data_IF_025121175502
#
_entry.id   IF_025121175502
#
_cell.length_a   1.000
_cell.length_b   1.000
_cell.length_c   1.000
_cell.angle_alpha   90.00
_cell.angle_beta   90.00
_cell.angle_gamma   90.00
#
_symmetry.space_group_name_H-M   'P 1'
#
loop_
_entity.id
_entity.type
_entity.pdbx_description
1 polymer ?
#
# COMPACT_ATOMS: atom_id res chain seq x y z
N UNK A 1 6.97 -58.66 57.31
CA UNK A 1 8.30 -58.52 56.14
C UNK A 1 7.42 -58.49 55.07
N UNK A 2 7.53 -56.95 54.24
CA UNK A 2 6.25 -56.52 53.38
C UNK A 2 7.82 -55.49 52.49
N UNK A 3 7.86 -56.39 51.25
CA UNK A 3 9.15 -55.96 50.38
C UNK A 3 8.65 -55.10 49.23
N UNK A 4 7.89 -53.78 49.53
CA UNK A 4 8.10 -52.73 48.19
C UNK A 4 8.97 -53.03 46.99
N UNK A 5 8.90 -53.33 46.20
CA UNK A 5 10.08 -53.32 44.31
C UNK A 5 10.24 -52.12 44.30
N UNK A 6 11.43 -51.93 44.63
CA UNK A 6 12.28 -50.63 44.42
C UNK A 6 12.15 -50.14 42.66
N UNK A 7 11.36 -49.07 43.00
CA UNK A 7 11.38 -48.11 41.42
C UNK A 7 12.26 -48.01 40.77
N UNK A 8 12.25 -48.12 39.25
CA UNK A 8 13.57 -48.58 38.73
C UNK A 8 13.25 -46.87 38.35
N UNK A 9 14.78 -46.33 38.61
CA UNK A 9 15.43 -45.19 38.21
C UNK A 9 15.57 -45.11 36.32
N UNK A 10 14.56 -44.22 36.45
CA UNK A 10 14.76 -43.76 35.19
C UNK A 10 16.27 -43.35 34.32
N UNK A 11 17.27 -43.54 35.09
CA UNK A 11 18.90 -43.91 34.69
C UNK A 11 19.17 -45.17 34.72
N UNK A 12 18.26 -46.27 34.82
CA UNK A 12 18.85 -47.59 34.53
C UNK A 12 18.05 -47.94 33.12
N UNK A 13 16.81 -47.70 33.33
CA UNK A 13 16.26 -47.71 32.16
C UNK A 13 16.57 -46.95 30.57
N UNK A 14 17.41 -46.08 30.89
CA UNK A 14 18.13 -45.42 29.52
C UNK A 14 19.57 -46.04 29.47
N UNK A 15 20.46 -46.62 30.93
CA UNK A 15 21.04 -47.27 30.23
C UNK A 15 20.96 -48.63 30.01
N UNK A 16 20.03 -49.50 30.34
CA UNK A 16 19.74 -50.96 29.58
C UNK A 16 19.01 -50.40 27.97
N UNK A 17 18.90 -49.13 27.51
CA UNK A 17 18.32 -49.19 26.11
C UNK A 17 19.65 -48.81 25.42
N UNK A 18 20.53 -48.37 25.83
CA UNK A 18 21.72 -48.04 25.13
C UNK A 18 22.49 -49.23 25.30
N UNK A 19 22.15 -50.13 26.14
CA UNK A 19 23.52 -51.46 26.14
C UNK A 19 22.44 -52.72 25.20
N UNK A 20 21.22 -52.18 25.50
CA UNK A 20 20.86 -52.78 24.37
C UNK A 20 20.70 -52.71 22.37
N UNK A 21 21.50 -51.96 22.25
CA UNK A 21 21.61 -51.54 20.99
C UNK A 21 20.26 -50.87 20.50
N UNK A 22 19.27 -50.22 20.94
CA UNK A 22 18.39 -49.93 21.08
C UNK A 22 17.81 -48.36 20.27
N UNK A 23 19.51 -47.80 20.33
CA UNK A 23 19.06 -46.11 20.52
C UNK A 23 20.28 -46.26 19.20
N UNK A 24 19.39 -46.06 17.92
CA UNK A 24 19.67 -45.39 16.69
C UNK A 24 20.22 -44.24 16.56
N UNK A 25 21.60 -43.80 16.75
CA UNK A 25 22.37 -42.58 16.06
C UNK A 25 21.43 -41.86 15.12
N UNK A 26 20.80 -40.55 14.93
CA UNK A 26 20.35 -39.93 14.36
C UNK A 26 21.01 -38.70 14.13
N UNK A 27 21.85 -38.74 12.35
CA UNK A 27 22.79 -37.58 12.31
C UNK A 27 22.17 -36.41 12.54
N UNK A 28 23.53 -35.65 13.56
CA UNK A 28 22.79 -34.22 13.37
C UNK A 28 22.19 -33.26 12.49
N UNK A 29 22.56 -33.28 11.29
CA UNK A 29 22.40 -32.86 10.33
C UNK A 29 20.83 -31.94 9.93
N UNK A 30 19.92 -33.32 10.53
CA UNK A 30 18.60 -33.31 10.03
C UNK A 30 18.07 -32.18 10.92
N UNK A 31 18.86 -32.20 12.50
CA UNK A 31 17.93 -31.03 13.55
C UNK A 31 18.38 -29.76 13.23
N UNK A 32 19.79 -29.61 12.82
CA UNK A 32 20.06 -28.46 12.05
C UNK A 32 19.74 -27.67 10.94
N UNK A 33 19.78 -28.63 10.05
CA UNK A 33 18.69 -28.09 8.68
C UNK A 33 17.13 -27.86 8.94
N UNK A 34 16.66 -28.74 10.10
CA UNK A 34 15.25 -28.30 10.31
C UNK A 34 15.34 -26.84 11.06
N UNK A 35 16.33 -26.81 12.14
CA UNK A 35 16.42 -25.60 12.58
C UNK A 35 16.37 -24.21 11.99
N UNK A 36 17.24 -24.04 10.77
CA UNK A 36 18.09 -23.36 9.97
C UNK A 36 16.61 -23.27 8.97
N UNK A 37 15.71 -23.83 8.78
CA UNK A 37 14.83 -24.11 7.97
C UNK A 37 13.46 -22.99 8.25
N UNK A 38 13.10 -23.19 9.43
CA UNK A 38 12.46 -22.45 10.24
C UNK A 38 12.64 -21.24 10.77
N UNK A 39 13.91 -21.49 11.21
CA UNK A 39 14.62 -19.70 11.26
C UNK A 39 14.24 -18.61 10.04
N UNK A 40 14.46 -19.33 8.98
CA UNK A 40 14.78 -18.80 8.00
C UNK A 40 13.39 -18.36 7.57
N UNK A 41 12.12 -19.32 7.68
CA UNK A 41 11.01 -19.37 7.19
C UNK A 41 10.12 -18.22 8.03
N UNK A 42 10.51 -18.07 9.64
CA UNK A 42 9.85 -17.16 10.38
C UNK A 42 10.24 -15.67 9.93
N UNK A 43 11.70 -15.35 9.86
CA UNK A 43 12.05 -13.87 9.31
C UNK A 43 11.59 -14.16 7.47
N UNK A 44 11.56 -14.56 7.01
CA UNK A 44 10.64 -14.62 5.70
C UNK A 44 9.06 -13.89 5.88
N UNK A 45 8.59 -15.05 7.01
CA UNK A 45 7.19 -14.46 7.20
C UNK A 45 7.57 -12.98 7.39
N UNK A 46 7.78 -12.50 8.38
CA UNK A 46 8.21 -11.41 9.08
C UNK A 46 8.69 -10.42 8.26
N UNK A 47 9.79 -10.25 7.63
CA UNK A 47 9.85 -9.09 6.46
C UNK A 47 8.81 -9.11 5.22
N UNK A 48 7.89 -10.31 4.84
CA UNK A 48 6.88 -10.15 3.83
C UNK A 48 5.47 -9.09 4.62
N UNK A 49 5.19 -9.78 5.72
CA UNK A 49 4.54 -9.19 6.85
C UNK A 49 4.63 -7.24 6.92
N UNK A 50 5.68 -7.05 7.24
CA UNK A 50 6.58 -5.78 7.32
C UNK A 50 6.27 -5.06 6.30
N UNK A 51 6.54 -5.59 4.88
CA UNK A 51 6.67 -5.40 3.45
C UNK A 51 5.00 -4.68 3.04
N UNK A 52 4.13 -5.84 3.29
CA UNK A 52 2.56 -5.78 3.33
C UNK A 52 2.00 -4.59 4.06
N UNK A 53 2.53 -4.52 4.97
CA UNK A 53 2.50 -3.33 6.19
C UNK A 53 2.01 -1.92 5.63
N UNK A 54 4.17 -2.05 5.04
CA UNK A 54 4.23 -0.92 4.79
C UNK A 54 3.38 -0.13 3.37
N UNK A 55 3.46 -1.42 2.32
CA UNK A 55 2.50 -1.05 1.15
C UNK A 55 1.30 -0.73 1.46
N UNK A 56 0.11 -1.02 2.23
CA UNK A 56 -0.61 -1.07 2.75
C UNK A 56 -0.94 0.28 3.14
N UNK A 57 -0.01 0.96 4.14
CA UNK A 57 -0.09 2.40 4.37
C UNK A 57 0.59 3.48 3.01
N UNK A 58 1.36 2.79 2.14
CA UNK A 58 1.73 3.55 0.84
C UNK A 58 0.87 3.66 0.04
N UNK A 59 0.04 3.01 -0.24
CA UNK A 59 -1.46 2.66 -0.76
C UNK A 59 -2.79 3.56 -0.46
N UNK A 60 -2.72 3.65 0.92
CA UNK A 60 -3.48 4.53 1.62
C UNK A 60 -3.15 6.42 1.52
N UNK A 61 -1.82 5.89 1.13
CA UNK A 61 -1.27 7.28 1.71
C UNK A 61 -1.38 8.44 0.06
N UNK A 62 -0.83 7.03 -1.00
CA UNK A 62 -0.75 8.17 -2.54
C UNK A 62 -2.22 8.03 -2.65
N UNK A 63 -3.19 7.53 -2.10
CA UNK A 63 -5.09 7.75 -2.90
C UNK A 63 -5.74 8.56 -1.67
N UNK A 64 -4.65 9.47 -1.21
CA UNK A 64 -5.23 10.50 -0.39
C UNK A 64 -6.16 10.26 1.34
N UNK A 65 -6.66 8.88 0.61
CA UNK A 65 -7.53 8.53 1.76
C UNK A 65 -7.35 8.14 3.39
N UNK A 66 -6.39 8.32 3.34
CA UNK A 66 -5.29 8.99 4.94
C UNK A 66 -5.97 9.72 5.78
N UNK A 67 -5.98 10.67 5.21
CA UNK A 67 -6.88 11.64 5.70
C UNK A 67 -8.62 11.65 5.73
N UNK A 68 -8.73 10.60 5.34
CA UNK A 68 -10.61 10.75 5.07
C UNK A 68 -11.32 10.59 6.13
N UNK A 69 -10.83 10.21 7.72
CA UNK A 69 -10.98 10.24 9.33
C UNK A 69 -11.33 11.41 9.55
N UNK A 70 -10.37 12.48 9.21
CA UNK A 70 -10.77 13.66 9.20
C UNK A 70 -11.63 14.71 9.64
N UNK A 71 -12.58 14.02 8.26
CA UNK A 71 -13.61 14.79 7.93
C UNK A 71 -14.57 13.86 8.70
N UNK A 72 -14.75 13.56 9.39
CA UNK A 72 -15.79 12.68 10.56
C UNK A 72 -16.39 11.77 10.49
N UNK A 73 -17.53 11.30 10.79
CA UNK A 73 -18.47 9.54 10.09
C UNK A 73 -18.51 9.38 8.69
N UNK A 74 -18.49 9.92 7.85
CA UNK A 74 -18.77 10.31 6.34
C UNK A 74 -17.78 9.67 5.78
N UNK A 75 -16.25 10.42 6.56
CA UNK A 75 -14.94 9.61 6.34
C UNK A 75 -14.49 8.67 6.75
N UNK A 76 -15.06 8.50 7.94
CA UNK A 76 -14.37 7.34 8.12
C UNK A 76 -15.38 5.68 6.99
N UNK A 77 -16.48 6.26 7.07
CA UNK A 77 -16.98 5.01 5.96
C UNK A 77 -16.27 4.79 4.39
N UNK A 78 -15.63 6.64 3.97
CA UNK A 78 -14.78 5.91 2.80
C UNK A 78 -13.68 5.62 3.08
N UNK A 79 -13.10 5.90 4.15
CA UNK A 79 -11.56 4.98 4.59
C UNK A 79 -11.62 3.86 4.84
N UNK A 80 -12.84 3.26 4.71
CA UNK A 80 -13.14 1.45 5.38
C UNK A 80 -13.09 1.12 4.13
N UNK A 81 -14.16 1.84 3.31
CA UNK A 81 -14.45 1.24 2.10
C UNK A 81 -13.18 1.34 1.51
N UNK A 82 -12.50 1.89 1.16
CA UNK A 82 -11.24 1.94 0.25
C UNK A 82 -9.52 1.45 0.83
N UNK A 83 -10.15 1.18 1.59
CA UNK A 83 -8.91 0.06 2.41
C UNK A 83 -8.98 -1.14 1.34
N UNK A 84 -7.90 -1.59 0.95
CA UNK A 84 -7.15 -2.65 0.36
C UNK A 84 -7.49 -3.89 0.85
N UNK A 85 -8.71 -4.62 1.29
CA UNK A 85 -9.24 -5.57 1.78
C UNK A 85 -8.60 -6.70 1.13
N UNK A 86 -7.98 -7.11 0.33
CA UNK A 86 -7.19 -8.46 -0.47
C UNK A 86 -5.72 -8.16 0.39
N UNK A 87 -5.28 -7.29 0.47
CA UNK A 87 -3.56 -6.38 0.99
C UNK A 87 -4.17 -7.31 2.49
N UNK A 88 -5.06 -6.83 3.45
CA UNK A 88 -5.66 -6.72 4.45
C UNK A 88 -5.58 -8.42 4.71
N UNK A 89 -6.91 -9.29 3.78
CA UNK A 89 -6.90 -10.28 3.94
C UNK A 89 -5.43 -11.55 4.23
N UNK A 90 -4.96 -10.60 2.95
CA UNK A 90 -3.22 -11.32 2.64
C UNK A 90 -2.52 -11.72 4.16
N UNK A 91 -2.34 -9.96 4.31
CA UNK A 91 -1.60 -9.55 5.81
C UNK A 91 -1.89 -10.74 7.17
N UNK A 92 -3.32 -10.72 7.26
CA UNK A 92 -3.78 -11.46 7.97
C UNK A 92 -3.36 -13.10 7.90
N UNK A 93 -3.71 -13.72 7.17
CA UNK A 93 -3.13 -15.00 6.75
C UNK A 93 -1.39 -15.64 6.90
N UNK A 94 -0.67 -14.40 6.11
CA UNK A 94 0.90 -14.43 6.95
C UNK A 94 0.77 -14.41 8.19
N UNK A 95 -0.17 -13.72 9.18
CA UNK A 95 -0.03 -13.38 10.85
C UNK A 95 -0.61 -14.84 11.20
N UNK A 96 -1.29 -15.40 10.83
CA UNK A 96 -2.01 -16.74 11.00
C UNK A 96 -0.76 -17.83 10.85
N UNK A 97 -0.03 -17.73 9.70
CA UNK A 97 1.21 -18.36 9.24
C UNK A 97 2.35 -18.48 10.26
N UNK A 98 2.45 -17.39 10.71
CA UNK A 98 3.67 -17.15 11.09
C UNK A 98 3.57 -17.11 12.61
N UNK A 99 2.25 -17.14 13.26
CA UNK A 99 1.64 -17.52 14.39
C UNK A 99 1.63 -19.33 14.23
N UNK A 100 1.14 -20.11 13.63
CA UNK A 100 1.69 -20.92 13.39
C UNK A 100 2.75 -21.85 13.37
N UNK A 101 3.60 -21.18 12.67
CA UNK A 101 5.32 -21.73 12.97
C UNK A 101 5.71 -21.69 13.71
N UNK A 102 5.62 -20.60 15.03
CA UNK A 102 6.16 -19.80 16.13
C UNK A 102 5.71 -20.79 17.58
N UNK A 103 4.37 -21.31 17.15
CA UNK A 103 3.42 -22.60 17.81
C UNK A 103 4.05 -23.66 18.07
N UNK A 104 4.99 -24.15 16.98
CA UNK A 104 5.86 -25.48 16.50
C UNK A 104 6.76 -25.20 17.17
N UNK A 105 7.56 -23.91 17.32
CA UNK A 105 8.45 -23.95 18.44
C UNK A 105 8.09 -23.83 19.63
N UNK A 106 8.79 -24.88 20.64
CA UNK A 106 8.31 -25.11 21.86
C UNK A 106 8.45 -23.83 23.05
N UNK A 107 9.66 -22.66 22.42
CA UNK A 107 10.07 -21.88 23.19
C UNK A 107 9.03 -20.13 23.52
N UNK A 108 7.14 -20.73 22.49
CA UNK A 108 6.25 -19.66 23.12
C UNK A 108 5.14 -20.41 23.45
N UNK A 109 5.13 -21.21 24.48
CA UNK A 109 4.31 -22.07 24.93
C UNK A 109 3.70 -21.73 26.54
N UNK A 110 4.15 -20.63 27.21
CA UNK A 110 3.84 -20.20 28.00
C UNK A 110 3.25 -18.57 28.11
N UNK A 111 3.14 -17.52 26.75
CA UNK A 111 2.69 -16.01 26.61
C UNK A 111 1.42 -16.27 26.29
N UNK A 112 0.59 -15.52 26.35
CA UNK A 112 -0.82 -15.13 26.21
C UNK A 112 -0.71 -15.28 24.36
N UNK A 113 -1.10 -15.87 23.72
CA UNK A 113 -0.94 -15.44 22.38
C UNK A 113 -1.67 -14.30 21.58
N UNK A 114 -2.60 -13.75 22.27
CA UNK A 114 -2.82 -12.68 22.34
C UNK A 114 -1.84 -11.49 22.32
N UNK A 115 -0.65 -11.14 23.43
CA UNK A 115 0.53 -10.28 23.13
C UNK A 115 1.09 -10.63 22.44
N UNK A 116 1.30 -12.04 21.92
CA UNK A 116 2.70 -12.38 20.58
C UNK A 116 1.82 -11.80 19.80
N UNK A 117 0.65 -11.94 19.20
CA UNK A 117 0.40 -11.11 18.21
C UNK A 117 0.22 -9.66 18.01
N UNK A 118 -0.53 -9.24 19.26
CA UNK A 118 -0.44 -8.00 19.15
C UNK A 118 0.99 -7.39 19.35
N UNK A 119 2.18 -7.23 20.06
CA UNK A 119 3.38 -7.29 19.46
C UNK A 119 4.12 -6.87 18.15
N UNK A 120 3.26 -8.44 17.50
CA UNK A 120 3.77 -8.45 16.13
C UNK A 120 3.03 -7.36 15.34
N UNK A 121 1.88 -7.10 15.44
CA UNK A 121 0.85 -6.24 14.26
C UNK A 121 1.62 -4.57 15.08
N UNK A 122 1.84 -4.73 16.13
CA UNK A 122 2.24 -2.93 16.85
C UNK A 122 4.01 -2.84 16.01
N UNK A 123 4.67 -4.17 16.18
CA UNK A 123 6.11 -3.91 15.24
C UNK A 123 5.75 -3.47 13.38
N UNK A 124 4.87 -4.17 12.91
CA UNK A 124 4.75 -4.67 11.45
C UNK A 124 4.20 -2.68 10.66
N UNK A 125 3.01 -2.55 12.03
CA UNK A 125 2.49 -1.18 11.61
C UNK A 125 3.42 -0.14 11.78
N UNK A 126 4.55 0.04 12.97
CA UNK A 126 5.69 1.17 13.37
C UNK A 126 6.62 0.94 12.04
N UNK A 127 7.37 -0.73 11.92
CA UNK A 127 8.12 -0.72 11.00
C UNK A 127 7.73 -0.44 9.46
N UNK A 128 6.47 -0.69 9.36
CA UNK A 128 5.63 -0.43 8.04
C UNK A 128 5.81 0.95 7.98
N UNK A 129 5.07 1.88 8.37
CA UNK A 129 5.15 3.39 8.67
C UNK A 129 6.52 4.02 8.35
N UNK A 130 7.52 3.51 9.27
CA UNK A 130 8.88 3.90 8.96
C UNK A 130 9.35 3.73 7.54
N UNK A 131 9.07 2.48 6.85
CA UNK A 131 9.58 1.99 5.33
C UNK A 131 8.50 3.08 4.78
N UNK A 132 7.65 2.80 4.80
CA UNK A 132 6.57 4.18 4.32
C UNK A 132 7.09 5.55 3.80
N UNK A 133 7.81 5.98 4.90
CA UNK A 133 8.43 7.17 4.48
C UNK A 133 10.03 7.17 3.62
N UNK A 134 10.19 6.00 3.84
CA UNK A 134 11.44 5.77 2.45
C UNK A 134 11.25 5.64 0.85
N UNK A 135 11.68 6.36 0.20
CA UNK A 135 11.73 5.98 -1.14
C UNK A 135 11.17 4.73 -1.76
N UNK A 136 11.29 4.00 -1.02
CA UNK A 136 11.30 2.30 -1.37
C UNK A 136 9.89 2.28 -2.47
N UNK A 137 8.94 2.39 -1.70
CA UNK A 137 7.99 2.13 -2.63
C UNK A 137 8.01 3.09 -4.22
N UNK A 138 8.22 4.59 -3.46
CA UNK A 138 7.98 5.72 -4.79
C UNK A 138 8.90 5.00 -6.16
N UNK A 139 10.29 4.59 -5.95
CA UNK A 139 11.09 3.45 -6.87
C UNK A 139 10.65 2.35 -7.71
N UNK A 140 9.85 1.76 -6.76
CA UNK A 140 9.75 0.33 -7.08
C UNK A 140 8.24 0.76 -7.58
N UNK A 141 7.27 1.69 -7.42
CA UNK A 141 6.10 2.34 -8.56
C UNK A 141 6.81 2.70 -9.43
N UNK A 142 7.60 3.80 -9.88
CA UNK A 142 7.86 3.76 -10.55
C UNK A 142 8.63 3.02 -11.69
N UNK A 143 9.27 1.73 -11.49
CA UNK A 143 9.63 0.69 -12.09
C UNK A 143 8.13 -0.27 -12.80
N UNK A 144 7.43 -0.41 -11.74
CA UNK A 144 5.91 -1.09 -12.24
C UNK A 144 5.34 -0.28 -13.26
N UNK A 145 5.36 1.04 -13.82
CA UNK A 145 4.80 1.75 -14.65
C UNK A 145 5.72 1.59 -16.03
N UNK A 146 7.03 1.76 -15.49
CA UNK A 146 7.98 1.11 -17.07
C UNK A 146 7.67 -0.08 -17.18
N UNK A 147 7.07 -0.82 -16.36
CA UNK A 147 6.75 -2.52 -16.68
C UNK A 147 8.51 -3.16 -16.64
N UNK A 148 8.58 -2.85 -15.75
CA UNK A 148 10.35 -3.25 -15.37
C UNK A 148 9.87 -4.64 -14.27
N UNK A 149 8.93 -4.49 -13.88
CA UNK A 149 8.37 -5.53 -12.73
C UNK A 149 7.43 -6.50 -13.13
N UNK A 150 8.43 -7.69 -13.64
CA UNK A 150 7.08 -8.79 -13.88
C UNK A 150 6.61 -9.16 -13.28
N UNK A 151 6.57 -9.73 -12.00
CA UNK A 151 5.72 -10.79 -10.99
C UNK A 151 4.76 -9.10 -10.34
N UNK A 152 5.84 -8.17 -9.48
CA UNK A 152 4.91 -6.77 -8.57
C UNK A 152 4.73 -6.17 -9.28
N UNK A 153 4.52 -5.53 -10.47
CA UNK A 153 4.50 -4.50 -11.37
C UNK A 153 2.64 -4.42 -11.55
N UNK A 154 1.71 -5.34 -11.51
CA UNK A 154 0.78 -5.81 -11.33
C UNK A 154 0.06 -5.21 -10.10
N UNK A 155 0.57 -5.80 -8.68
CA UNK A 155 0.35 -5.15 -7.63
C UNK A 155 0.22 -3.57 -7.54
N UNK A 156 1.50 -3.70 -8.00
CA UNK A 156 1.81 -1.96 -8.04
C UNK A 156 0.64 -0.82 -8.89
N UNK A 157 0.11 -1.36 -10.42
CA UNK A 157 -0.47 -0.96 -10.89
C UNK A 157 -1.91 -0.92 -10.64
N UNK A 158 -2.47 -2.15 -9.92
CA UNK A 158 -3.64 -2.11 -9.20
C UNK A 158 -4.33 -1.80 -8.46
N UNK A 159 -3.19 -0.95 -7.69
CA UNK A 159 -3.58 -0.05 -6.30
C UNK A 159 -2.74 1.17 -6.37
N UNK A 160 -2.18 1.16 -7.30
CA UNK A 160 -1.14 2.68 -7.01
C UNK A 160 -1.96 4.39 -7.79
N UNK A 161 -2.25 3.90 -8.25
CA UNK A 161 -3.52 5.02 -8.79
C UNK A 161 -4.88 5.14 -9.86
N UNK A 162 -5.80 4.39 -8.69
CA UNK A 162 -7.45 4.39 -9.41
C UNK A 162 -7.89 5.29 -8.53
N UNK A 163 -7.93 7.12 -9.15
CA UNK A 163 -9.08 7.45 -8.67
C UNK A 163 -9.76 6.85 -8.01
N UNK A 164 -10.19 6.98 -6.65
CA UNK A 164 -11.37 6.21 -6.49
C UNK A 164 -12.57 7.83 -6.72
N UNK A 165 -13.39 7.15 -7.30
CA UNK A 165 -14.59 8.29 -7.60
C UNK A 165 -14.86 9.35 -6.67
N UNK A 166 -14.54 9.24 -5.07
CA UNK A 166 -15.08 9.84 -4.17
C UNK A 166 -13.62 10.79 -3.52
N UNK A 167 -12.17 10.60 -4.36
CA UNK A 167 -10.95 11.50 -3.82
C UNK A 167 -10.91 12.16 -5.32
N UNK A 168 -10.62 12.59 -5.10
CA UNK A 168 -9.64 14.06 -6.16
C UNK A 168 -8.26 14.67 -5.79
N UNK A 169 -7.45 14.81 -6.38
CA UNK A 169 -6.45 15.75 -6.19
C UNK A 169 -5.99 16.30 -7.25
N UNK A 170 -6.11 17.68 -6.95
CA UNK A 170 -5.87 19.07 -7.98
C UNK A 170 -5.09 20.16 -7.85
N UNK A 171 -4.92 20.93 -8.28
CA UNK A 171 -4.20 22.20 -8.28
C UNK A 171 -5.62 23.36 -8.91
N UNK A 172 -6.23 24.19 -7.67
CA UNK A 172 -7.03 25.16 -8.04
C UNK A 172 -6.58 25.98 -8.96
N UNK A 173 -7.34 26.07 -9.43
CA UNK A 173 -7.03 26.92 -11.18
C UNK A 173 -7.81 28.29 -10.91
N UNK A 174 -9.21 28.28 -10.64
CA UNK A 174 -10.09 29.42 -10.80
C UNK A 174 -10.88 29.55 -9.14
N UNK A 175 -10.80 30.28 -8.34
CA UNK A 175 -12.10 30.38 -7.12
C UNK A 175 -13.13 31.10 -7.80
N UNK A 176 -14.30 30.41 -7.43
CA UNK A 176 -15.79 31.48 -7.62
C UNK A 176 -16.53 31.36 -5.94
N UNK A 177 -17.77 31.58 -6.10
CA UNK A 177 -18.29 31.54 -4.95
C UNK A 177 -18.84 31.08 -4.38
N UNK A 178 -19.67 29.41 -5.55
CA UNK A 178 -19.70 28.09 -4.52
C UNK A 178 -18.83 27.30 -4.59
N UNK A 179 -17.59 27.59 -4.80
CA UNK A 179 -16.77 26.60 -5.31
C UNK A 179 -15.28 26.74 -6.00
N UNK A 180 -14.60 26.05 -6.62
CA UNK A 180 -13.26 26.64 -7.31
C UNK A 180 -13.66 25.20 -8.17
N UNK A 181 -12.68 25.83 -9.52
CA UNK A 181 -12.34 24.98 -10.30
C UNK A 181 -11.10 24.29 -10.12
N UNK A 182 -10.53 23.14 -10.59
CA UNK A 182 -9.48 22.63 -10.05
C UNK A 182 -8.89 21.39 -11.47
N UNK A 183 -7.44 21.36 -11.78
CA UNK A 183 -6.85 20.17 -12.49
C UNK A 183 -6.11 19.57 -11.95
N UNK A 184 -6.59 18.21 -12.43
CA UNK A 184 -6.34 16.96 -11.87
C UNK A 184 -5.12 16.63 -12.14
N UNK A 185 -4.75 15.73 -11.77
CA UNK A 185 -3.11 14.66 -12.63
C UNK A 185 -3.15 14.49 -13.73
N UNK A 186 -4.89 14.10 -14.04
CA UNK A 186 -4.86 13.79 -15.87
C UNK A 186 -5.12 14.95 -16.54
N UNK A 187 -5.11 15.99 -15.54
CA UNK A 187 -5.50 17.32 -16.28
C UNK A 187 -6.85 17.87 -16.98
N UNK A 188 -7.74 16.91 -16.27
CA UNK A 188 -9.00 17.54 -16.73
C UNK A 188 -9.82 18.28 -15.44
N UNK A 189 -10.52 19.26 -16.35
CA UNK A 189 -10.93 19.87 -15.59
C UNK A 189 -11.92 19.96 -14.67
N UNK A 190 -11.85 20.17 -13.11
CA UNK A 190 -12.98 19.61 -11.78
C UNK A 190 -13.22 20.57 -11.59
N UNK A 191 -15.11 21.09 -11.28
CA UNK A 191 -15.62 21.72 -10.53
C UNK A 191 -16.10 21.46 -9.35
N UNK A 192 -15.46 21.84 -8.26
CA UNK A 192 -15.86 21.28 -6.66
C UNK A 192 -16.79 22.21 -6.12
N UNK A 193 -18.25 22.16 -6.36
CA UNK A 193 -18.93 22.63 -5.66
C UNK A 193 -18.87 22.25 -3.75
N UNK A 194 -19.04 23.18 -3.04
CA UNK A 194 -18.89 23.24 -1.64
C UNK A 194 -20.10 23.64 -1.24
N UNK A 195 -20.42 23.61 -0.03
CA UNK A 195 -21.97 23.25 0.81
C UNK A 195 -21.85 23.54 2.02
N UNK A 196 -22.81 24.46 2.94
CA UNK A 196 -22.33 24.46 4.75
C UNK A 196 -21.94 23.31 5.21
N UNK A 197 -22.06 22.48 4.77
CA UNK A 197 -22.02 20.79 5.57
C UNK A 197 -20.46 20.42 4.72
N UNK A 198 -19.71 20.97 3.77
CA UNK A 198 -18.68 20.98 3.49
C UNK A 198 -17.06 21.24 4.84
N UNK A 199 -16.30 20.35 4.80
CA UNK A 199 -15.61 20.35 6.01
C UNK A 199 -14.44 20.70 5.83
N UNK A 200 -13.50 22.21 6.66
CA UNK A 200 -11.81 22.02 6.34
C UNK A 200 -11.33 22.04 7.37
N UNK A 201 -11.06 21.20 7.45
CA UNK A 201 -10.42 20.45 8.80
C UNK A 201 -8.97 21.37 9.04
N UNK A 202 -7.93 22.06 8.41
CA UNK A 202 -7.49 23.10 8.16
C UNK A 202 -7.22 24.35 7.68
N UNK A 203 -8.62 24.93 7.63
CA UNK A 203 -9.34 25.89 7.11
C UNK A 203 -9.64 26.11 5.93
N UNK A 204 -9.97 27.45 5.31
CA UNK A 204 -10.55 27.47 4.17
C UNK A 204 -9.63 28.62 3.21
N UNK A 205 -8.42 28.99 3.38
CA UNK A 205 -8.08 29.74 2.78
C UNK A 205 -7.00 28.82 1.39
N UNK A 206 -7.82 29.10 0.33
CA UNK A 206 -7.29 28.44 -1.06
C UNK A 206 -7.34 29.30 -1.81
N UNK A 207 -6.16 29.28 -2.41
CA UNK A 207 -5.69 30.58 -3.63
C UNK A 207 -5.68 29.13 -4.73
N UNK A 208 -5.71 30.55 -5.98
CA UNK A 208 -5.13 29.65 -6.80
C UNK A 208 -4.07 29.47 -6.88
N UNK A 209 -3.57 28.07 -7.94
CA UNK A 209 -1.74 27.66 -7.40
C UNK A 209 -2.38 26.71 -6.43
N UNK A 210 -2.69 26.56 -5.04
CA UNK A 210 -2.99 25.94 -4.56
C UNK A 210 -3.07 24.16 -4.72
N UNK A 211 -2.48 23.30 -3.83
CA UNK A 211 -2.82 22.17 -4.23
C UNK A 211 -4.04 21.46 -3.68
N UNK A 212 -4.65 20.81 -3.41
CA UNK A 212 -5.80 20.32 -3.15
C UNK A 212 -6.28 19.13 -3.04
N UNK A 213 -6.72 18.66 -1.99
CA UNK A 213 -7.58 17.13 -1.95
C UNK A 213 -8.75 17.48 -1.64
N UNK A 214 -9.98 16.73 -2.59
CA UNK A 214 -11.47 17.10 -2.50
C UNK A 214 -11.74 15.78 -2.52
N UNK A 215 -12.66 15.70 -1.22
CA UNK A 215 -13.00 14.07 -1.03
C UNK A 215 -14.76 14.72 -1.04
N UNK A 216 -15.44 13.89 -2.01
CA UNK A 216 -16.97 14.33 -2.13
C UNK A 216 -17.45 13.20 -3.19
N UNK A 217 -18.70 13.35 -3.72
CA UNK A 217 -19.55 12.50 -4.81
C UNK A 217 -19.12 12.89 -6.08
N UNK A 218 -18.77 12.35 -6.80
CA UNK A 218 -18.28 12.69 -8.12
C UNK A 218 -19.37 12.47 -9.24
N UNK A 219 -19.86 13.40 -9.80
CA UNK A 219 -20.67 12.95 -10.83
C UNK A 219 -19.88 14.29 -11.93
N UNK A 220 -19.65 13.27 -13.01
CA UNK A 220 -19.01 13.91 -14.22
C UNK A 220 -17.68 15.00 -14.24
N UNK A 221 -17.57 16.39 -14.35
CA UNK A 221 -16.92 16.85 -14.02
C UNK A 221 -17.51 17.52 -12.67
N UNK A 222 -17.88 17.39 -11.90
CA UNK A 222 -18.71 17.87 -10.58
C UNK A 222 -18.16 17.37 -9.43
N UNK A 223 -18.01 17.54 -8.10
CA UNK A 223 -17.82 17.30 -7.30
C UNK A 223 -18.25 18.16 -6.12
N UNK A 224 -19.26 17.14 -5.59
CA UNK A 224 -20.08 17.45 -4.25
C UNK A 224 -19.46 17.95 -2.72
N UNK A 225 -18.39 18.20 -3.05
CA UNK A 225 -17.47 18.23 -1.69
C UNK A 225 -18.40 18.34 -0.25
N UNK A 226 -17.80 17.10 0.66
CA UNK A 226 -17.97 17.23 1.58
C UNK A 226 -16.87 17.11 2.78
N UNK A 227 -15.56 17.14 2.07
CA UNK A 227 -14.54 17.45 2.43
C UNK A 227 -13.56 18.04 1.81
N UNK A 228 -12.26 19.93 2.06
CA UNK A 228 -11.76 19.94 0.90
C UNK A 228 -10.57 20.20 1.98
N UNK A 229 -9.12 19.96 1.56
CA UNK A 229 -8.16 20.06 2.52
C UNK A 229 -6.95 20.62 1.40
N UNK A 230 -6.34 21.51 2.16
CA UNK A 230 -5.07 21.55 1.06
C UNK A 230 -3.77 21.20 1.13
N UNK A 231 -3.18 20.40 0.19
CA UNK A 231 -2.13 19.44 0.50
C UNK A 231 -0.94 20.49 0.53
N UNK A 232 -0.04 20.05 1.49
CA UNK A 232 1.50 21.15 1.42
C UNK A 232 2.70 20.08 0.88
N UNK A 233 2.97 20.61 -0.25
CA UNK A 233 4.62 19.57 -0.97
C UNK A 233 5.22 18.88 -0.03
N UNK A 234 4.68 17.92 0.49
CA UNK A 234 5.88 16.85 1.08
C UNK A 234 6.15 15.81 -0.06
N UNK A 235 5.72 16.25 -1.18
CA UNK A 235 6.25 14.71 -2.05
C UNK A 235 6.55 15.73 -3.64
N UNK A 236 7.86 15.80 -4.16
CA UNK A 236 7.59 16.13 -5.67
C UNK A 236 7.28 14.99 -6.32
N UNK A 237 5.88 15.83 -6.82
CA UNK A 237 5.30 14.56 -8.17
C UNK A 237 6.31 14.49 -8.94
N UNK A 238 7.13 13.62 -9.59
CA UNK A 238 7.73 13.48 -10.61
C UNK A 238 7.64 14.55 -11.56
N UNK A 239 8.48 15.63 -12.65
CA UNK A 239 8.40 16.13 -13.33
C UNK A 239 7.46 15.52 -14.48
N UNK A 240 6.68 16.11 -15.18
CA UNK A 240 5.97 15.58 -16.50
C UNK A 240 7.57 15.46 -17.31
N UNK A 241 7.58 14.29 -17.92
CA UNK A 241 8.39 13.88 -18.66
C UNK A 241 7.54 14.70 -20.40
N UNK A 242 8.15 15.61 -20.46
CA UNK A 242 7.43 16.51 -21.58
C UNK A 242 6.46 15.60 -21.93
N UNK A 243 5.55 15.66 -22.91
CA UNK A 243 4.87 15.53 -24.32
C UNK A 243 6.15 15.79 -25.25
N UNK A 244 6.32 14.62 -25.87
CA UNK A 244 7.09 14.95 -27.05
C UNK A 244 6.49 16.32 -27.78
N UNK A 245 7.34 17.33 -28.05
CA UNK A 245 6.45 18.10 -28.90
C UNK A 245 6.40 17.50 -29.76
N UNK A 246 4.84 17.35 -30.66
CA UNK A 246 4.65 16.96 -32.06
C UNK A 246 5.75 18.67 -32.50
N UNK A 247 6.81 18.65 -32.75
CA UNK A 247 6.92 19.10 -34.21
C UNK A 247 6.36 19.57 -34.77
N UNK A 248 5.28 20.64 -35.12
CA UNK A 248 4.42 20.56 -36.40
C UNK A 248 5.02 20.82 -36.93
N UNK A 249 4.67 19.72 -37.92
CA UNK A 249 4.82 19.62 -39.40
C UNK A 249 4.33 20.34 -39.93
N UNK A 250 5.17 21.53 -40.49
CA UNK A 250 5.36 22.85 -41.12
C UNK A 250 5.18 22.17 -42.61
N UNK A 251 3.93 21.26 -43.00
CA UNK A 251 4.12 20.68 -44.03
C UNK A 251 2.94 21.81 -44.96
N UNK A 252 3.46 23.05 -45.39
CA UNK A 252 2.26 23.93 -46.20
C UNK A 252 2.31 23.09 -47.48
N UNK A 253 1.09 23.03 -47.75
CA UNK A 253 0.51 22.37 -48.76
C UNK A 253 1.19 23.42 -50.24
N UNK A 254 1.80 22.71 -51.34
CA UNK A 254 2.90 23.06 -52.32
C UNK A 254 1.53 24.05 -53.34
N UNK A 255 1.95 25.39 -53.35
CA UNK A 255 1.14 26.41 -54.00
C UNK A 255 0.17 25.62 -55.20
N UNK A 256 -0.89 25.73 -54.94
CA UNK A 256 -2.27 25.77 -55.79
C UNK A 256 -1.73 27.14 -56.90
N UNK A 257 -0.93 27.18 -58.07
CA UNK A 257 -0.56 27.87 -58.89
C UNK A 257 -1.88 27.75 -59.71
N UNK A 258 -2.44 29.03 -59.75
CA UNK A 258 -3.72 29.28 -60.85
C UNK A 258 -2.98 29.16 -62.55
N UNK A 259 -3.96 28.23 -62.77
CA UNK A 259 -3.67 28.32 -64.29
C UNK A 259 -4.78 29.37 -64.60
N UNK A 260 -4.08 30.50 -65.06
CA UNK A 260 -4.77 31.27 -66.16
C UNK A 260 -5.06 30.40 -67.53
N UNK A 261 -6.37 29.92 -68.29
CA UNK A 261 -6.08 28.93 -69.58
C UNK A 261 -8.04 30.13 -69.81
N UNK A 262 -7.42 31.32 -71.04
CA UNK A 262 -7.75 31.59 -72.24
C UNK A 262 -9.67 31.12 -72.24
N UNK A 263 -10.05 32.20 -72.87
CA UNK A 263 -11.48 32.44 -73.33
C UNK A 263 -11.80 33.36 -73.28
N UNK A 264 -11.63 34.49 -74.49
CA UNK A 264 -11.97 34.56 -75.62
C UNK A 264 -13.13 34.20 -76.13
N UNK A 265 -14.25 35.10 -75.88
CA UNK A 265 -14.90 35.86 -77.02
C UNK A 265 -15.64 36.85 -76.54
#
# INVERSE_FOLDING_TARGET
>A
MNNEPAGKSIKDSVIAAIESGKVKMRPKWHFVARAILFTVGIIFLLLTLLFLASFIVYVLRQNGVWFAPAFGLRGVGVFVRSLPWLLIAVAALFIVALEALVRHYSFGYRKPLLYSSLAMIFLAVIGGIAIAKTPLHSGLFNQAQQNNLPVAGTLYRVYGMHPEDSVAEGIVMELKDDGFTMQDHLSEMLTVQMSDDTRFPYGTGFMEGDRVMVIGEREDNVIKAFGVRKIFDEFPVPPRRGRPQVKGGQNSPPGMQMREREGAN
#
